data_IF_374048622824
#
_entry.id   IF_374048622824
#
_cell.length_a   1.000
_cell.length_b   1.000
_cell.length_c   1.000
_cell.angle_alpha   90.00
_cell.angle_beta   90.00
_cell.angle_gamma   90.00
#
_symmetry.space_group_name_H-M   'P 1'
#
loop_
_entity.id
_entity.type
_entity.pdbx_description
1 polymer ?
#
# COMPACT_ATOMS: atom_id res chain seq x y z
N UNK A 1 -36.66 5.93 52.73
CA UNK A 1 -37.49 5.77 51.77
C UNK A 1 -36.51 4.61 50.16
N UNK A 2 -36.18 3.43 51.00
CA UNK A 2 -36.64 2.27 50.57
C UNK A 2 -35.62 1.30 49.93
N UNK A 3 -34.47 0.64 50.14
CA UNK A 3 -34.62 -0.47 50.65
C UNK A 3 -34.58 -1.69 49.45
N UNK A 4 -33.84 -2.05 49.00
CA UNK A 4 -32.39 -2.68 49.34
C UNK A 4 -32.24 -4.07 48.49
N UNK A 5 -31.38 -5.03 49.05
CA UNK A 5 -30.46 -6.07 48.87
C UNK A 5 -29.88 -6.50 46.83
N UNK A 6 -28.54 -6.92 47.23
CA UNK A 6 -28.05 -8.41 46.03
C UNK A 6 -28.87 -9.62 46.68
N UNK A 7 -28.65 -10.45 46.57
CA UNK A 7 -27.60 -11.27 45.08
C UNK A 7 -27.89 -11.70 43.88
N UNK A 8 -27.35 -12.02 43.10
CA UNK A 8 -26.02 -13.29 42.58
C UNK A 8 -25.33 -13.57 41.29
N UNK A 9 -24.28 -14.16 40.79
CA UNK A 9 -23.80 -14.26 40.20
C UNK A 9 -23.96 -15.06 38.88
N UNK A 10 -24.12 -14.46 37.76
CA UNK A 10 -24.73 -15.71 36.63
C UNK A 10 -22.57 -15.94 36.19
N UNK A 11 -22.65 -17.14 36.17
CA UNK A 11 -22.28 -18.03 35.35
C UNK A 11 -21.09 -17.93 34.08
N UNK A 12 -19.46 -18.42 34.38
CA UNK A 12 -18.88 -19.18 33.53
C UNK A 12 -20.11 -19.77 32.72
N UNK A 13 -19.73 -19.30 31.08
CA UNK A 13 -20.24 -19.94 30.04
C UNK A 13 -20.63 -19.74 28.52
N UNK A 14 -19.50 -19.94 27.72
CA UNK A 14 -19.33 -20.21 26.39
C UNK A 14 -19.69 -19.32 25.59
N UNK A 15 -18.83 -18.26 25.02
CA UNK A 15 -18.55 -17.74 23.71
C UNK A 15 -17.43 -17.17 23.52
N UNK A 16 -16.47 -17.84 24.28
CA UNK A 16 -14.62 -17.20 24.14
C UNK A 16 -13.94 -18.59 22.86
N UNK A 17 -14.63 -18.87 22.43
CA UNK A 17 -13.76 -20.36 21.55
C UNK A 17 -13.59 -19.73 20.15
N UNK A 18 -13.72 -18.38 19.93
CA UNK A 18 -13.48 -18.07 18.19
C UNK A 18 -12.07 -16.82 18.25
N UNK A 19 -11.93 -16.23 19.33
CA UNK A 19 -11.49 -14.85 19.46
C UNK A 19 -9.67 -15.56 19.84
N UNK A 20 -9.83 -16.64 21.08
CA UNK A 20 -8.66 -17.12 21.35
C UNK A 20 -7.83 -17.93 20.73
N UNK A 21 -8.85 -18.36 19.81
CA UNK A 21 -7.83 -19.21 18.81
C UNK A 21 -7.32 -18.60 17.90
N UNK A 22 -7.56 -17.70 17.60
CA UNK A 22 -6.87 -16.57 16.30
C UNK A 22 -6.08 -16.01 16.64
N UNK A 23 -5.46 -15.63 18.05
CA UNK A 23 -4.58 -14.84 19.10
C UNK A 23 -3.16 -16.21 19.06
N UNK A 24 -3.38 -17.59 19.15
CA UNK A 24 -2.66 -18.65 19.04
C UNK A 24 -1.49 -18.78 18.12
N UNK A 25 -1.76 -18.12 16.97
CA UNK A 25 -0.41 -17.98 16.02
C UNK A 25 0.79 -17.94 16.47
N UNK A 26 1.62 -18.34 16.77
CA UNK A 26 3.29 -18.14 17.36
C UNK A 26 3.43 -16.81 16.21
N UNK A 27 3.93 -16.12 16.95
CA UNK A 27 5.27 -14.57 16.17
C UNK A 27 5.68 -14.83 15.38
N UNK A 28 5.73 -14.87 14.11
CA UNK A 28 5.71 -15.27 12.96
C UNK A 28 7.42 -15.21 12.35
N UNK A 29 8.20 -15.34 13.05
CA UNK A 29 9.64 -16.01 12.98
C UNK A 29 9.46 -17.27 11.56
N UNK A 30 9.92 -15.88 10.62
CA UNK A 30 10.04 -16.97 8.97
C UNK A 30 9.20 -17.68 8.00
N UNK A 31 8.26 -17.23 7.79
CA UNK A 31 7.24 -17.31 6.50
C UNK A 31 6.37 -16.32 5.93
N UNK A 32 7.09 -15.00 5.66
CA UNK A 32 6.61 -14.12 4.84
C UNK A 32 6.43 -14.55 3.17
N UNK A 33 6.16 -15.42 2.65
CA UNK A 33 5.33 -15.93 1.68
C UNK A 33 6.50 -16.38 0.56
N UNK A 34 6.96 -17.75 0.13
CA UNK A 34 7.75 -18.33 -1.06
C UNK A 34 7.33 -17.33 -2.38
N UNK A 35 6.44 -16.22 -2.44
CA UNK A 35 6.66 -15.38 -3.45
C UNK A 35 6.92 -13.99 -3.69
N UNK A 36 7.69 -13.83 -4.87
CA UNK A 36 8.45 -12.72 -4.96
C UNK A 36 7.76 -11.64 -4.41
N UNK A 37 8.71 -10.69 -3.85
CA UNK A 37 8.29 -9.23 -3.23
C UNK A 37 7.78 -8.42 -4.30
N UNK A 38 7.09 -7.24 -4.31
CA UNK A 38 6.78 -6.63 -4.85
C UNK A 38 7.61 -5.84 -5.20
N UNK A 39 8.38 -4.65 -6.31
CA UNK A 39 9.17 -3.99 -6.18
C UNK A 39 9.11 -2.66 -6.93
N UNK A 40 9.00 -1.70 -6.75
CA UNK A 40 9.15 -0.48 -7.66
C UNK A 40 10.23 0.49 -7.00
N UNK A 41 11.01 1.33 -8.11
CA UNK A 41 12.03 2.02 -8.10
C UNK A 41 11.84 3.32 -9.01
N UNK A 42 11.77 4.13 -8.45
CA UNK A 42 11.97 5.32 -9.53
C UNK A 42 12.70 6.79 -9.04
N UNK A 43 13.82 7.46 -9.93
CA UNK A 43 14.18 8.65 -9.73
C UNK A 43 13.35 9.92 -9.53
N UNK A 44 13.30 10.62 -8.42
CA UNK A 44 12.75 11.67 -8.28
C UNK A 44 13.95 12.78 -8.51
N UNK A 45 13.69 13.19 -8.84
CA UNK A 45 14.46 14.94 -8.58
C UNK A 45 14.27 16.06 -8.29
N UNK A 46 14.32 15.29 -7.07
CA UNK A 46 13.70 16.75 -5.99
C UNK A 46 14.32 16.33 -4.89
N UNK A 47 14.50 17.41 -3.96
CA UNK A 47 15.74 18.06 -2.59
C UNK A 47 14.86 16.11 -1.82
N UNK A 48 15.60 16.10 -0.54
CA UNK A 48 15.76 14.70 0.06
C UNK A 48 14.39 15.03 1.03
N UNK A 49 14.35 16.79 1.59
CA UNK A 49 13.22 16.95 2.40
C UNK A 49 12.12 17.26 1.91
N UNK A 50 11.87 17.61 0.26
CA UNK A 50 10.82 17.52 0.06
C UNK A 50 10.02 16.50 -0.15
N UNK A 51 10.86 15.04 -0.76
CA UNK A 51 10.61 13.85 -1.32
C UNK A 51 9.87 13.01 0.44
N UNK A 52 10.88 13.31 1.57
CA UNK A 52 10.85 12.79 2.78
C UNK A 52 9.30 13.60 3.55
N UNK A 53 9.09 14.66 2.97
CA UNK A 53 8.11 15.38 3.67
C UNK A 53 6.92 14.97 2.53
N UNK A 54 6.71 14.77 1.53
CA UNK A 54 5.47 14.07 0.90
C UNK A 54 4.93 12.88 1.53
N UNK A 55 6.19 11.87 1.53
CA UNK A 55 5.85 10.40 1.47
C UNK A 55 5.64 10.11 3.30
N UNK A 56 6.49 10.81 4.48
CA UNK A 56 6.17 10.39 5.71
C UNK A 56 4.71 11.59 6.38
N UNK A 57 4.35 12.59 5.57
CA UNK A 57 2.99 13.16 6.29
C UNK A 57 1.74 12.49 5.78
N UNK A 58 1.24 12.15 7.28
CA UNK A 58 0.01 11.23 6.67
C UNK A 58 -1.38 12.34 6.01
N UNK A 59 -0.93 13.55 5.74
CA UNK A 59 -2.01 14.36 5.47
C UNK A 59 -1.73 14.61 3.57
N UNK A 60 -0.60 14.05 3.36
CA UNK A 60 0.20 14.29 2.35
C UNK A 60 0.05 12.76 1.25
N UNK A 61 0.40 11.98 1.73
CA UNK A 61 0.77 10.69 1.07
C UNK A 61 -0.56 10.19 0.67
N UNK A 62 -2.28 10.12 1.23
CA UNK A 62 -2.77 9.33 0.40
C UNK A 62 -3.17 10.61 -0.71
N UNK A 63 -2.57 11.15 -0.84
CA UNK A 63 -3.38 12.22 -2.49
C UNK A 63 -2.31 11.46 -3.13
N UNK A 64 -1.18 11.18 -3.13
CA UNK A 64 -0.21 9.99 -4.71
C UNK A 64 -0.50 8.73 -4.13
N UNK A 65 -0.14 8.21 -3.28
CA UNK A 65 -0.82 7.15 -3.10
C UNK A 65 -1.89 6.20 -3.82
N UNK A 66 -1.96 5.38 -4.48
CA UNK A 66 -3.26 4.79 -5.08
C UNK A 66 -3.77 3.23 -3.58
N UNK A 67 -2.45 3.10 -2.74
CA UNK A 67 -2.76 1.63 -2.03
C UNK A 67 -3.79 2.54 -1.06
N UNK A 68 -3.68 3.53 -0.86
CA UNK A 68 -4.10 4.30 0.95
C UNK A 68 -5.26 5.65 0.09
N UNK A 69 -6.39 5.65 0.95
CA UNK A 69 -7.06 6.56 1.11
C UNK A 69 -6.95 7.44 2.06
N UNK A 70 -6.93 7.06 3.44
CA UNK A 70 -6.25 7.60 4.54
C UNK A 70 -5.80 7.03 5.36
N UNK A 71 -4.83 7.63 6.21
CA UNK A 71 -3.76 7.35 7.00
C UNK A 71 -3.85 8.17 8.03
N UNK A 72 -4.23 7.55 9.63
CA UNK A 72 -4.46 7.86 10.73
C UNK A 72 -3.13 7.66 11.17
N UNK A 73 -2.14 8.55 11.89
CA UNK A 73 -1.46 7.87 13.15
C UNK A 73 -2.42 7.61 14.59
N UNK A 74 -1.75 6.64 14.94
CA UNK A 74 -2.26 6.29 16.43
C UNK A 74 -1.65 6.72 17.86
N UNK A 75 -0.56 7.26 17.43
CA UNK A 75 0.45 8.00 18.49
C UNK A 75 1.84 7.54 18.91
N UNK A 76 2.68 7.57 19.26
CA UNK A 76 4.00 6.88 19.51
C UNK A 76 5.10 8.06 20.43
N UNK A 77 6.06 7.74 20.92
CA UNK A 77 6.71 8.43 21.94
C UNK A 77 7.87 8.56 20.72
N UNK A 78 8.77 9.80 21.24
CA UNK A 78 9.34 10.56 20.37
C UNK A 78 10.40 9.90 19.06
N UNK A 79 10.88 8.89 19.47
CA UNK A 79 11.82 8.42 18.56
C UNK A 79 11.43 6.97 18.51
N UNK A 80 10.10 6.41 18.46
CA UNK A 80 9.89 5.32 18.35
C UNK A 80 8.70 4.64 17.34
N UNK A 81 8.71 3.24 16.94
CA UNK A 81 7.51 2.44 15.93
C UNK A 81 6.31 3.50 16.11
N UNK A 82 5.78 3.86 14.80
CA UNK A 82 4.96 4.65 14.00
C UNK A 82 3.51 3.91 13.92
N UNK A 83 2.61 3.27 15.65
CA UNK A 83 1.08 3.23 14.71
C UNK A 83 0.69 4.12 14.08
N UNK A 84 -0.67 3.08 13.44
CA UNK A 84 -1.46 3.86 12.41
C UNK A 84 -2.47 2.83 11.72
N UNK A 85 -3.74 3.48 11.54
CA UNK A 85 -4.75 3.19 10.88
C UNK A 85 -5.11 3.45 9.48
N UNK A 86 -4.94 2.60 8.64
CA UNK A 86 -5.02 3.33 7.40
C UNK A 86 -6.79 2.64 6.47
N UNK A 87 -7.48 2.97 6.10
CA UNK A 87 -8.50 3.24 4.94
C UNK A 87 -8.39 2.76 3.54
N UNK A 88 -8.77 1.94 2.45
CA UNK A 88 -8.88 1.93 1.02
C UNK A 88 -10.11 1.99 1.07
N UNK A 89 -10.74 2.64 0.07
CA UNK A 89 -12.41 3.42 -0.24
C UNK A 89 -12.31 3.00 -1.54
N UNK A 90 -13.15 1.71 -1.39
CA UNK A 90 -13.80 1.44 -2.73
C UNK A 90 -15.20 2.17 -2.72
N UNK A 91 -15.33 1.48 -4.55
CA UNK A 91 -17.01 2.60 -4.32
C UNK A 91 -18.40 2.37 -3.64
N UNK A 92 -18.14 1.08 -3.16
CA UNK A 92 -19.48 0.71 -2.24
C UNK A 92 -18.66 0.19 -0.91
N UNK A 93 -17.44 0.12 -0.51
CA UNK A 93 -16.92 -0.42 0.75
C UNK A 93 -15.30 0.41 1.15
N UNK A 94 -15.43 0.09 2.33
CA UNK A 94 -14.14 0.51 2.99
C UNK A 94 -13.21 -0.54 3.95
N UNK A 95 -12.33 -0.50 3.23
CA UNK A 95 -11.56 -1.51 4.02
C UNK A 95 -10.63 -1.14 4.78
N UNK A 96 -10.79 -1.26 6.39
CA UNK A 96 -9.64 -0.79 7.11
C UNK A 96 -8.53 -1.82 8.03
N UNK A 97 -7.48 -0.98 7.79
CA UNK A 97 -6.37 -2.15 8.62
C UNK A 97 -5.52 -1.43 9.33
N UNK A 98 -4.35 -2.06 10.32
CA UNK A 98 -3.69 -1.61 11.17
C UNK A 98 -2.18 -1.82 10.73
N UNK A 99 -1.21 -1.03 11.39
CA UNK A 99 0.30 -0.73 11.11
C UNK A 99 0.97 -0.48 11.80
N UNK A 100 2.29 -0.48 11.90
CA UNK A 100 3.42 -0.20 12.57
C UNK A 100 4.02 0.34 11.48
N UNK A 101 4.82 1.52 11.91
CA UNK A 101 5.80 2.24 11.22
C UNK A 101 7.02 2.49 11.83
N UNK A 102 8.60 2.63 11.03
CA UNK A 102 9.03 2.64 12.01
C UNK A 102 10.95 3.29 10.96
N UNK A 103 10.77 4.97 11.08
CA UNK A 103 11.62 5.60 10.37
C UNK A 103 13.05 5.79 11.02
N UNK A 104 13.77 5.67 10.04
CA UNK A 104 15.31 5.60 10.14
C UNK A 104 15.52 6.81 9.17
N UNK A 105 15.83 8.38 10.26
CA UNK A 105 16.27 9.20 9.86
C UNK A 105 17.75 8.93 9.54
N UNK A 106 18.54 10.41 9.22
CA UNK A 106 20.25 10.04 9.49
C UNK A 106 21.24 9.13 9.14
N UNK A 107 21.06 8.11 8.43
CA UNK A 107 22.32 8.18 7.97
C UNK A 107 23.38 8.73 8.20
N UNK A 108 24.60 8.64 8.36
CA UNK A 108 26.19 9.59 8.00
C UNK A 108 26.22 9.60 6.43
N UNK A 109 25.58 8.91 5.47
CA UNK A 109 25.25 8.89 4.14
C UNK A 109 24.41 9.66 3.48
N UNK A 110 23.42 10.54 4.47
CA UNK A 110 22.39 10.94 3.61
C UNK A 110 21.32 9.92 3.11
N UNK A 111 21.13 9.13 3.59
CA UNK A 111 20.44 7.87 3.34
C UNK A 111 19.17 7.90 4.54
N UNK A 112 17.79 7.51 4.07
CA UNK A 112 16.71 6.81 5.09
C UNK A 112 16.44 5.92 4.83
N UNK A 113 15.54 5.31 5.53
CA UNK A 113 14.77 3.99 5.15
C UNK A 113 13.16 4.29 6.18
N UNK A 114 12.55 3.89 5.38
CA UNK A 114 11.36 3.59 6.48
C UNK A 114 10.79 1.95 6.47
N UNK A 115 10.64 1.26 7.62
CA UNK A 115 10.36 0.05 7.78
C UNK A 115 9.08 0.10 7.88
N UNK A 116 8.06 -0.54 7.66
CA UNK A 116 6.37 -1.06 8.40
C UNK A 116 5.94 -2.39 8.04
N UNK A 117 4.93 -2.54 9.18
CA UNK A 117 4.25 -4.02 9.15
C UNK A 117 3.05 -3.06 9.06
N UNK A 118 1.91 -4.12 8.21
CA UNK A 118 0.45 -3.59 8.41
C UNK A 118 -0.17 -5.34 8.44
N UNK A 119 -1.59 -4.93 8.47
CA UNK A 119 -2.23 -6.08 8.80
C UNK A 119 -3.63 -5.66 8.50
N UNK A 120 -4.56 -6.66 8.40
CA UNK A 120 -6.37 -6.12 8.34
C UNK A 120 -6.81 -7.64 8.22
N UNK A 121 -7.69 -7.16 9.64
CA UNK A 121 -8.88 -8.32 9.90
C UNK A 121 -9.99 -8.54 8.76
N UNK A 122 -10.08 -7.55 7.84
CA UNK A 122 -11.08 -7.22 6.74
C UNK A 122 -11.13 -8.41 5.65
N UNK A 123 -12.27 -9.36 5.14
CA UNK A 123 -12.60 -10.92 4.85
C UNK A 123 -12.11 -10.63 3.24
N UNK A 124 -12.39 -8.96 2.55
CA UNK A 124 -12.59 -8.61 1.85
C UNK A 124 -11.54 -8.25 0.79
N UNK A 125 -10.35 -7.79 2.28
CA UNK A 125 -8.98 -7.28 1.75
C UNK A 125 -8.35 -8.63 0.59
N UNK A 126 -7.63 -8.10 -0.03
CA UNK A 126 -7.24 -8.89 -1.29
C UNK A 126 -5.46 -9.28 -0.73
N UNK A 127 -5.15 -8.36 0.38
CA UNK A 127 -4.12 -8.57 1.61
C UNK A 127 -4.56 -8.44 2.55
N UNK A 128 -3.58 -9.52 3.34
CA UNK A 128 -3.39 -9.67 4.47
C UNK A 128 -2.50 -9.15 5.09
N UNK A 129 -1.90 -9.31 6.40
CA UNK A 129 -0.94 -9.40 7.11
C UNK A 129 0.59 -8.96 5.95
N UNK A 130 1.12 -7.84 6.18
CA UNK A 130 2.23 -7.86 5.67
C UNK A 130 3.61 -7.11 6.22
N UNK A 131 4.63 -6.61 5.12
CA UNK A 131 5.65 -5.97 5.60
C UNK A 131 6.24 -5.48 4.30
N UNK A 132 7.07 -4.26 4.35
CA UNK A 132 7.24 -3.30 3.50
C UNK A 132 8.46 -1.84 3.84
N UNK A 133 9.21 -1.85 2.72
CA UNK A 133 10.18 -0.80 3.57
C UNK A 133 10.14 -0.11 2.10
N UNK A 134 10.67 1.21 2.77
CA UNK A 134 11.15 2.32 1.82
C UNK A 134 12.29 2.82 2.02
N UNK A 135 13.46 2.91 0.75
CA UNK A 135 14.91 3.72 0.72
C UNK A 135 14.78 4.74 0.15
N UNK A 136 15.54 5.77 0.55
CA UNK A 136 15.65 6.84 0.04
C UNK A 136 17.16 7.37 0.20
N UNK A 137 17.52 7.09 -1.86
CA UNK A 137 18.77 6.79 -1.67
C UNK A 137 19.18 8.45 -2.51
N UNK A 138 20.01 9.01 -1.78
CA UNK A 138 20.73 10.50 -2.26
C UNK A 138 21.30 10.19 -3.70
N UNK A 139 21.69 10.81 -4.91
CA UNK A 139 21.99 10.63 -5.92
C UNK A 139 22.55 11.90 -6.63
N UNK A 140 23.45 11.75 -7.22
CA UNK A 140 23.94 13.03 -8.23
C UNK A 140 22.44 13.84 -8.83
N UNK A 141 21.71 12.93 -9.07
CA UNK A 141 20.51 13.84 -10.10
C UNK A 141 19.41 13.88 -9.12
N UNK A 142 19.29 13.41 -8.20
CA UNK A 142 18.03 13.85 -7.04
C UNK A 142 18.09 12.44 -6.07
N UNK A 143 16.88 11.71 -6.04
CA UNK A 143 16.34 10.30 -4.59
C UNK A 143 15.98 9.15 -6.06
N UNK A 144 16.77 8.52 -5.64
CA UNK A 144 16.33 7.27 -5.48
C UNK A 144 15.32 6.71 -4.96
N UNK A 145 14.14 6.36 -5.04
CA UNK A 145 12.86 6.20 -4.35
C UNK A 145 12.63 4.60 -4.30
N UNK A 146 13.01 3.75 -3.42
CA UNK A 146 12.52 2.56 -3.74
C UNK A 146 11.52 1.64 -2.81
N UNK A 147 10.19 1.14 -2.96
CA UNK A 147 10.03 0.25 -1.95
C UNK A 147 9.85 -1.18 -2.55
N UNK A 148 10.33 -2.21 -1.33
CA UNK A 148 10.03 -3.75 -1.53
C UNK A 148 9.02 -3.90 -0.59
N UNK A 149 8.07 -4.71 -0.72
CA UNK A 149 7.08 -5.70 0.18
C UNK A 149 6.57 -6.40 0.25
N UNK A 150 6.32 -7.27 0.84
CA UNK A 150 4.85 -8.86 0.47
C UNK A 150 4.15 -8.59 1.60
N UNK A 151 3.01 -9.65 1.24
CA UNK A 151 1.72 -9.85 2.32
C UNK A 151 1.53 -10.73 1.77
N UNK A 152 0.90 -11.85 2.84
CA UNK A 152 0.03 -13.06 2.64
C UNK A 152 -1.22 -12.83 1.75
N UNK A 153 -1.56 -13.54 1.22
CA UNK A 153 -2.77 -13.62 0.01
C UNK A 153 -4.13 -13.21 0.79
N UNK A 154 -4.94 -12.22 0.95
CA UNK A 154 -6.18 -12.26 2.08
C UNK A 154 -7.70 -12.95 0.83
N UNK A 155 -8.41 -12.97 1.53
CA UNK A 155 -9.62 -13.73 0.74
C UNK A 155 -9.61 -15.16 0.82
N UNK A 156 -8.82 -15.43 1.94
CA UNK A 156 -8.85 -17.14 1.47
C UNK A 156 -8.18 -17.75 0.11
N UNK A 157 -8.87 -19.17 -0.15
CA UNK A 157 -8.63 -19.76 -1.09
C UNK A 157 -8.40 -18.86 -2.60
N UNK A 158 -9.87 -18.31 -2.88
CA UNK A 158 -10.06 -17.23 -3.74
C UNK A 158 -8.66 -16.92 -3.56
N UNK A 159 -8.25 -15.41 -2.84
CA UNK A 159 -7.41 -14.59 -3.02
C UNK A 159 -6.09 -15.39 -3.23
N UNK A 160 -5.54 -16.38 -2.62
CA UNK A 160 -4.72 -17.48 -2.85
C UNK A 160 -4.20 -17.37 -4.34
N UNK A 161 -5.51 -18.01 -4.97
CA UNK A 161 -5.32 -18.03 -6.53
C UNK A 161 -5.43 -17.19 -7.36
N UNK A 162 -6.16 -16.22 -7.26
CA UNK A 162 -5.62 -14.76 -8.20
C UNK A 162 -4.46 -14.19 -7.61
N UNK A 163 -4.32 -14.62 -6.76
CA UNK A 163 -2.94 -13.12 -5.78
C UNK A 163 -1.79 -13.15 -6.94
N UNK A 164 -0.95 -14.37 -7.55
CA UNK A 164 0.12 -14.31 -8.38
C UNK A 164 -0.45 -13.66 -10.00
N UNK A 165 -2.25 -13.76 -10.58
CA UNK A 165 -1.79 -13.55 -12.08
C UNK A 165 -2.64 -12.51 -11.56
N UNK A 166 -3.24 -11.56 -11.02
CA UNK A 166 -3.86 -10.08 -10.29
C UNK A 166 -3.84 -9.46 -9.76
N UNK A 167 -3.82 -9.95 -8.19
CA UNK A 167 -3.79 -8.73 -6.95
C UNK A 167 -2.25 -8.16 -7.18
N UNK A 168 -1.05 -9.18 -6.99
CA UNK A 168 0.55 -9.02 -7.12
C UNK A 168 0.89 -7.60 -8.38
N UNK A 169 0.62 -8.01 -9.71
CA UNK A 169 0.57 -7.63 -10.72
C UNK A 169 0.14 -5.96 -10.54
N UNK A 170 -1.14 -5.92 -10.49
CA UNK A 170 -2.30 -4.98 -10.08
C UNK A 170 -1.68 -3.83 -9.01
N UNK A 171 -1.27 -4.75 -7.63
CA UNK A 171 -0.37 -3.80 -6.77
C UNK A 171 0.59 -2.81 -7.17
N UNK A 172 1.77 -3.98 -8.10
CA UNK A 172 2.88 -3.24 -8.40
C UNK A 172 2.80 -2.10 -9.49
N UNK A 173 1.27 -2.02 -10.73
CA UNK A 173 1.24 -1.35 -11.58
C UNK A 173 0.53 0.06 -10.43
N UNK A 174 -0.70 -0.39 -9.75
CA UNK A 174 -1.03 0.62 -8.77
C UNK A 174 0.41 1.89 -7.88
N UNK A 175 1.29 1.06 -7.61
CA UNK A 175 2.69 1.37 -6.51
C UNK A 175 3.30 2.30 -7.89
N UNK A 176 3.17 1.48 -9.08
CA UNK A 176 4.31 2.21 -10.02
C UNK A 176 3.52 3.51 -10.36
N UNK A 177 2.10 3.90 -10.49
CA UNK A 177 1.30 4.85 -10.56
C UNK A 177 1.83 5.90 -9.99
N UNK A 178 1.28 5.64 -8.37
CA UNK A 178 1.61 6.33 -7.46
C UNK A 178 2.93 7.22 -7.33
N UNK A 179 4.17 6.00 -7.50
CA UNK A 179 5.31 6.63 -7.90
C UNK A 179 5.54 7.82 -8.23
N UNK A 180 5.45 7.89 -9.82
CA UNK A 180 5.21 8.49 -10.93
C UNK A 180 3.96 9.80 -10.73
N UNK A 181 3.46 9.53 -9.77
CA UNK A 181 2.34 10.96 -9.31
C UNK A 181 3.27 11.32 -8.08
N UNK A 182 3.88 10.88 -7.26
CA UNK A 182 4.46 11.35 -6.21
C UNK A 182 5.42 12.33 -7.01
N UNK A 183 6.56 11.68 -7.93
CA UNK A 183 7.50 11.76 -8.55
C UNK A 183 7.03 13.81 -9.31
N UNK A 184 6.14 13.69 -9.78
CA UNK A 184 5.51 14.52 -10.67
C UNK A 184 5.05 15.82 -9.64
N UNK A 185 4.43 15.16 -8.74
CA UNK A 185 4.16 16.57 -7.42
C UNK A 185 5.75 17.05 -7.07
N UNK A 186 6.63 16.32 -6.86
CA UNK A 186 7.85 16.59 -6.33
C UNK A 186 8.93 17.39 -7.16
N UNK A 187 8.72 16.91 -8.59
CA UNK A 187 9.83 18.06 -9.23
C UNK A 187 8.94 18.94 -9.70
N UNK A 188 7.44 18.68 -10.12
CA UNK A 188 6.98 19.66 -10.80
C UNK A 188 5.51 20.74 -10.29
N UNK A 189 5.43 20.24 -9.03
CA UNK A 189 4.38 20.69 -8.13
C UNK A 189 2.66 20.52 -8.93
N UNK A 190 2.64 19.38 -9.65
CA UNK A 190 1.63 19.04 -10.51
C UNK A 190 0.83 18.66 -9.13
N UNK A 191 -0.23 18.97 -9.26
CA UNK A 191 -1.41 18.48 -7.96
C UNK A 191 -1.90 16.92 -8.05
N UNK A 192 -1.41 16.10 -6.91
CA UNK A 192 -2.14 14.77 -7.31
C UNK A 192 -3.45 14.44 -8.23
N UNK A 193 -4.02 15.33 -7.72
CA UNK A 193 -5.66 14.95 -7.97
C UNK A 193 -5.45 15.62 -9.60
N UNK A 194 -4.89 17.14 -10.04
CA UNK A 194 -4.85 17.30 -11.46
C UNK A 194 -3.91 16.39 -11.91
N UNK A 195 -3.03 15.10 -11.81
CA UNK A 195 -2.34 14.09 -12.42
C UNK A 195 -3.39 12.71 -12.70
N UNK A 196 -4.22 12.76 -11.44
CA UNK A 196 -5.08 11.71 -11.45
C UNK A 196 -6.50 12.29 -12.52
N UNK A 197 -6.63 12.95 -12.55
CA UNK A 197 -7.71 13.95 -13.53
C UNK A 197 -7.44 13.56 -15.02
N UNK A 198 -6.28 13.89 -15.35
CA UNK A 198 -5.36 13.88 -16.70
C UNK A 198 -5.02 12.47 -17.00
N UNK A 199 -4.38 11.11 -16.18
CA UNK A 199 -5.03 10.42 -16.50
C UNK A 199 -6.02 9.45 -16.83
N UNK A 200 -7.07 9.56 -16.03
CA UNK A 200 -8.50 9.45 -16.29
C UNK A 200 -8.81 9.44 -17.71
N UNK A 201 -8.43 11.12 -18.53
CA UNK A 201 -8.80 11.89 -19.65
C UNK A 201 -8.07 11.16 -20.66
N UNK A 202 -6.77 10.61 -20.15
CA UNK A 202 -6.09 9.77 -21.16
C UNK A 202 -6.00 8.66 -21.39
N UNK A 203 -6.47 7.72 -20.06
CA UNK A 203 -7.63 6.93 -20.03
C UNK A 203 -8.50 6.43 -21.07
N UNK A 204 -9.70 6.93 -20.45
CA UNK A 204 -11.02 7.04 -21.29
C UNK A 204 -10.59 7.57 -23.13
N UNK A 205 -9.77 8.63 -23.24
CA UNK A 205 -9.83 9.00 -24.63
C UNK A 205 -8.95 7.26 -25.63
N UNK A 206 -8.49 6.81 -24.93
CA UNK A 206 -7.85 5.87 -25.38
C UNK A 206 -8.63 4.56 -25.31
N UNK A 207 -9.28 4.54 -24.45
CA UNK A 207 -10.60 3.25 -24.64
C UNK A 207 -11.51 3.99 -25.24
N UNK A 208 -11.86 4.64 -25.28
CA UNK A 208 -12.90 5.80 -26.42
C UNK A 208 -12.37 5.36 -27.86
N UNK A 209 -11.49 5.27 -28.25
CA UNK A 209 -10.57 5.34 -29.56
C UNK A 209 -10.60 3.68 -30.14
N UNK A 210 -10.36 2.70 -28.69
CA UNK A 210 -10.43 1.34 -28.68
C UNK A 210 -11.96 0.77 -29.53
N UNK A 211 -12.69 1.46 -28.22
CA UNK A 211 -14.34 1.36 -28.78
C UNK A 211 -14.67 1.64 -30.10
N UNK A 212 -14.13 2.89 -30.85
CA UNK A 212 -14.59 3.47 -31.81
C UNK A 212 -14.15 2.20 -33.13
N UNK A 213 -12.39 1.76 -32.46
CA UNK A 213 -11.98 1.17 -33.69
C UNK A 213 -12.55 -0.34 -33.56
N UNK A 214 -12.89 -0.68 -32.92
CA UNK A 214 -14.10 -2.55 -32.56
C UNK A 214 -15.20 -2.00 -33.53
N UNK A 215 -15.90 -0.52 -33.33
CA UNK A 215 -17.30 -0.71 -34.09
C UNK A 215 -17.04 -0.24 -35.17
N UNK A 216 -16.11 0.20 -35.62
CA UNK A 216 -15.59 0.57 -36.94
C UNK A 216 -15.35 -0.81 -38.14
N UNK A 217 -14.19 -1.35 -37.38
CA UNK A 217 -13.72 -2.77 -37.95
C UNK A 217 -14.72 -3.80 -38.06
N UNK A 218 -15.74 -3.77 -37.08
CA UNK A 218 -17.22 -4.81 -36.48
C UNK A 218 -18.19 -3.84 -38.13
N UNK A 219 -18.51 -3.10 -38.26
CA UNK A 219 -19.09 -3.19 -39.41
C UNK A 219 -18.51 -3.06 -40.76
N UNK A 220 -17.54 -2.73 -40.34
CA UNK A 220 -16.56 -2.77 -41.87
C UNK A 220 -16.75 -4.14 -42.78
N UNK A 221 -17.09 -5.44 -41.52
CA UNK A 221 -16.71 -6.59 -41.81
C UNK A 221 -18.09 -6.90 -42.59
N UNK A 222 -19.37 -6.34 -41.79
CA UNK A 222 -20.83 -6.59 -42.06
C UNK A 222 -20.64 -6.16 -43.38
N UNK A 223 -20.49 -4.78 -43.86
CA UNK A 223 -20.96 -4.05 -45.06
C UNK A 223 -19.71 -4.25 -46.15
N UNK A 224 -18.78 -5.09 -46.01
CA UNK A 224 -17.22 -5.60 -47.18
C UNK A 224 -16.95 -3.66 -47.24
N UNK A 225 -16.85 -3.23 -46.41
CA UNK A 225 -16.10 -1.75 -46.65
C UNK A 225 -14.89 -1.43 -46.28
N UNK A 226 -13.47 -1.59 -47.55
CA UNK A 226 -12.25 -1.38 -47.02
C UNK A 226 -12.14 0.35 -46.51
N UNK A 227 -12.82 1.27 -46.65
CA UNK A 227 -12.62 2.65 -46.12
C UNK A 227 -12.98 2.17 -44.39
N UNK A 228 -14.22 1.88 -44.22
CA UNK A 228 -14.55 1.67 -42.58
C UNK A 228 -13.84 0.86 -42.37
N UNK A 229 -12.63 -0.02 -42.36
CA UNK A 229 -11.93 -0.71 -42.01
C UNK A 229 -10.84 -0.18 -42.06
N UNK A 230 -10.60 0.70 -43.11
CA UNK A 230 -9.51 1.87 -42.72
C UNK A 230 -9.05 2.67 -41.79
N UNK A 231 -10.54 3.39 -41.39
CA UNK A 231 -10.90 3.98 -40.52
C UNK A 231 -10.90 3.41 -38.75
N UNK A 232 -10.92 2.66 -38.64
CA UNK A 232 -11.26 1.21 -38.27
C UNK A 232 -9.84 1.21 -37.80
N UNK A 233 -8.92 0.75 -37.99
CA UNK A 233 -7.49 0.71 -37.91
C UNK A 233 -6.73 1.81 -37.69
N UNK A 234 -7.12 2.74 -38.47
CA UNK A 234 -6.53 4.35 -38.14
C UNK A 234 -6.90 4.65 -36.52
N UNK A 235 -8.00 4.57 -36.30
CA UNK A 235 -8.68 4.42 -34.63
C UNK A 235 -7.79 3.80 -33.74
N UNK A 236 -7.64 2.99 -33.49
CA UNK A 236 -6.92 1.53 -33.36
C UNK A 236 -5.43 2.37 -33.07
N UNK A 237 -4.69 2.46 -33.92
CA UNK A 237 -3.04 3.19 -34.30
C UNK A 237 -3.11 4.55 -33.14
N UNK A 238 -4.22 5.23 -33.75
CA UNK A 238 -3.72 6.50 -32.77
C UNK A 238 -4.09 6.54 -31.41
N UNK A 239 -5.15 5.64 -31.25
CA UNK A 239 -5.15 5.07 -29.59
C UNK A 239 -3.98 4.54 -29.00
N UNK A 240 -2.67 3.84 -29.51
CA UNK A 240 -1.53 3.57 -29.15
C UNK A 240 -0.46 4.78 -29.66
N UNK A 241 -0.18 5.28 -30.53
CA UNK A 241 0.79 6.24 -31.24
C UNK A 241 0.58 7.51 -30.72
N UNK A 242 -0.27 8.17 -30.30
CA UNK A 242 -0.65 9.70 -29.57
C UNK A 242 0.18 9.64 -28.43
N UNK A 243 1.37 10.73 -28.39
CA UNK A 243 1.87 10.47 -26.61
C UNK A 243 0.99 11.37 -26.33
N UNK A 244 1.13 10.85 -25.19
CA UNK A 244 0.78 11.77 -23.49
C UNK A 244 1.52 12.46 -23.45
N UNK A 245 0.86 13.70 -22.80
CA UNK A 245 1.27 14.91 -22.57
C UNK A 245 1.97 14.35 -21.02
N UNK A 246 3.54 15.17 -21.23
CA UNK A 246 4.63 14.40 -19.69
C UNK A 246 4.18 14.65 -18.48
N UNK A 247 2.79 15.47 -18.03
CA UNK A 247 2.26 15.27 -16.88
C UNK A 247 1.13 14.22 -16.53
N UNK A 248 0.99 13.39 -17.32
CA UNK A 248 0.20 12.21 -17.10
C UNK A 248 1.26 10.89 -16.63
N UNK A 249 0.24 10.49 -15.36
CA UNK A 249 1.22 9.30 -14.86
C UNK A 249 1.32 8.29 -15.52
N UNK A 250 2.74 7.61 -15.24
CA UNK A 250 2.93 6.26 -16.18
C UNK A 250 3.68 5.37 -15.75
N UNK A 251 3.09 4.37 -15.54
CA UNK A 251 4.11 3.32 -14.70
C UNK A 251 5.16 2.43 -15.49
N UNK A 252 5.52 2.92 -16.62
CA UNK A 252 6.16 2.43 -17.06
C UNK A 252 7.70 3.86 -17.15
N UNK A 253 7.46 4.47 -16.14
CA UNK A 253 8.55 5.48 -15.85
C UNK A 253 9.29 4.91 -14.52
N UNK A 254 8.77 3.93 -13.93
CA UNK A 254 8.97 2.97 -12.90
C UNK A 254 9.62 1.64 -13.20
N UNK A 255 11.23 1.23 -12.71
CA UNK A 255 11.65 0.08 -12.63
C UNK A 255 10.54 -0.60 -11.76
N UNK A 256 10.28 -1.72 -12.10
CA UNK A 256 9.18 -2.95 -11.59
C UNK A 256 9.51 -4.02 -11.43
N UNK A 257 11.48 -4.49 -11.43
CA UNK A 257 12.18 -5.71 -10.87
C UNK A 257 13.59 -4.72 -10.57
N UNK A 258 13.78 -5.81 -9.52
CA UNK A 258 14.72 -5.26 -8.75
C UNK A 258 16.13 -5.34 -9.36
N UNK A 259 17.29 -4.02 -9.76
CA UNK A 259 17.95 -4.42 -10.77
C UNK A 259 19.33 -5.17 -10.21
N UNK A 260 19.15 -5.40 -9.03
CA UNK A 260 20.15 -6.01 -8.16
C UNK A 260 19.65 -6.65 -6.80
N UNK A 261 20.03 -7.34 -6.45
CA UNK A 261 19.67 -8.12 -4.69
C UNK A 261 20.36 -7.35 -3.35
N UNK A 262 20.42 -6.38 -3.82
CA UNK A 262 21.01 -5.85 -2.18
C UNK A 262 19.50 -4.18 -2.58
N UNK A 263 18.84 -4.16 -3.72
CA UNK A 263 17.98 -3.35 -4.25
C UNK A 263 16.54 -4.12 -3.75
N UNK A 264 16.97 -5.42 -3.71
CA UNK A 264 15.58 -6.20 -3.26
C UNK A 264 15.44 -6.74 -1.71
N UNK A 265 16.32 -7.06 -0.89
CA UNK A 265 16.39 -7.23 0.22
C UNK A 265 15.94 -6.09 1.20
N UNK A 266 15.38 -6.91 2.28
CA UNK A 266 14.76 -5.91 2.80
C UNK A 266 15.89 -5.31 3.82
N UNK A 267 15.23 -4.47 4.68
CA UNK A 267 16.57 -3.45 5.63
C UNK A 267 16.27 -4.75 6.98
N UNK A 268 17.42 -5.14 7.85
CA UNK A 268 16.81 -5.60 8.87
C UNK A 268 16.57 -5.33 10.08
N UNK A 269 16.15 -4.17 9.74
CA UNK A 269 15.03 -3.26 11.08
C UNK A 269 13.85 -3.41 10.61
N UNK A 270 13.60 -3.74 9.41
CA UNK A 270 12.40 -4.31 9.73
C UNK A 270 11.75 -5.93 10.09
N UNK A 271 12.91 -6.84 10.26
CA UNK A 271 12.70 -7.88 10.73
C UNK A 271 13.11 -7.86 12.32
N UNK A 272 13.04 -6.76 13.24
CA UNK A 272 13.47 -6.40 14.80
C UNK A 272 11.86 -5.32 14.88
N UNK A 273 10.95 -4.83 13.35
CA UNK A 273 9.79 -4.10 14.02
C UNK A 273 8.55 -5.07 14.33
N UNK A 274 8.53 -4.70 15.99
CA UNK A 274 7.06 -5.50 16.68
C UNK A 274 5.80 -4.84 15.75
N UNK A 275 4.84 -5.27 15.66
CA UNK A 275 3.97 -5.21 15.85
C UNK A 275 2.74 -4.21 17.31
N UNK A 276 2.01 -3.59 16.65
CA UNK A 276 1.53 -3.16 18.15
C UNK A 276 0.82 -4.49 19.16
N UNK A 277 0.39 -5.31 18.72
CA UNK A 277 -0.40 -6.87 19.45
C UNK A 277 0.83 -7.11 19.66
N UNK A 278 2.15 -7.43 19.49
CA UNK A 278 3.54 -7.48 19.49
C UNK A 278 3.72 -6.80 20.63
N UNK A 279 4.13 -5.68 20.79
CA UNK A 279 4.41 -4.96 21.93
C UNK A 279 3.20 -5.57 23.13
N UNK A 280 2.40 -5.08 23.26
CA UNK A 280 1.21 -5.19 23.93
C UNK A 280 1.31 -6.80 25.13
N UNK A 281 1.72 -7.92 23.96
CA UNK A 281 1.99 -9.19 24.77
C UNK A 281 3.24 -9.34 25.46
N UNK A 282 4.18 -8.08 25.42
CA UNK A 282 5.84 -8.32 26.16
C UNK A 282 5.69 -7.32 27.18
N UNK A 283 4.19 -6.80 27.91
CA UNK A 283 3.71 -6.30 29.20
C UNK A 283 3.04 -7.18 30.13
N UNK A 284 4.54 -8.35 30.56
CA UNK A 284 3.44 -9.33 31.80
C UNK A 284 2.76 -7.56 32.48
N UNK A 285 1.82 -7.92 33.19
CA UNK A 285 1.29 -7.55 33.98
C UNK A 285 2.41 -7.49 35.03
N UNK A 286 2.76 -6.50 35.86
CA UNK A 286 3.86 -6.37 37.13
C UNK A 286 3.02 -7.16 37.95
N UNK A 287 3.85 -8.63 38.38
CA UNK A 287 3.05 -9.09 39.18
C UNK A 287 3.12 -8.18 41.20
N UNK A 288 2.15 -7.58 41.91
CA UNK A 288 2.21 -7.09 42.85
C UNK A 288 2.96 -7.39 43.63
N UNK A 289 4.54 -6.49 43.83
CA UNK A 289 5.13 -6.27 44.96
C UNK A 289 4.09 -6.49 46.36
N UNK A 290 3.79 -7.52 47.28
CA UNK A 290 3.45 -6.97 48.23
C UNK A 290 4.58 -6.24 49.26
N UNK A 291 3.34 -5.43 49.64
CA UNK A 291 4.16 -5.05 51.10
C UNK A 291 3.07 -4.28 51.51
N UNK A 292 3.03 -4.57 53.06
CA UNK A 292 1.82 -4.50 53.82
C UNK A 292 1.63 -3.13 54.23
N UNK A 293 0.01 -2.93 54.89
CA UNK A 293 -0.09 -1.79 56.08
C UNK A 293 -0.93 -2.84 57.12
N UNK A 294 -0.22 -2.21 58.38
CA UNK A 294 -0.92 -2.75 59.32
C UNK A 294 -1.99 -1.50 59.54
N UNK A 295 -3.04 -2.06 59.92
CA UNK A 295 -3.69 -1.59 61.13
C UNK A 295 -5.49 -1.90 61.09
#
# INVERSE_FOLDING_TARGET
MIIAEGPQAPSRGESSGTYDEWMREKPDTANSSKRAPIYVEILVRAPMERVWKLTQDSDLHPRWDLRFSKIVPLGHGEDGPVDFRYEFHLPLYAIHGTGTSLVHRHRADGQATSVLKFDTADPLSPIGRGSGYWRYIPTRDGIRFITGYNYRPGMGLVGKALDSSIFRPALGWATALSFDRLRLWAESGVDPRTARNRWSLDAGARTGGMLAAWLLLRRARMTSSNGVALAGVAAALSAFTVLSHWTVPRARRCLRRAPDARAARAPSTLAGLKTNDERGAGVRPMEGDENGFDL
#
